data_IF_915493617861
#
_entry.id   IF_915493617861
#
_cell.length_a   1.000
_cell.length_b   1.000
_cell.length_c   1.000
_cell.angle_alpha   90.00
_cell.angle_beta   90.00
_cell.angle_gamma   90.00
#
_symmetry.space_group_name_H-M   'P 1'
#
loop_
_entity.id
_entity.type
_entity.pdbx_description
1 polymer ?
#
# COMPACT_ATOMS: atom_id res chain seq x y z
N UNK A 1 15.43 -3.66 -7.74
CA UNK A 1 15.78 -2.38 -8.33
C UNK A 1 15.45 -1.38 -6.83
N UNK A 2 14.17 -1.28 -6.22
CA UNK A 2 13.71 -0.62 -5.13
C UNK A 2 14.99 -0.07 -4.06
N UNK A 3 15.38 -1.50 -3.75
CA UNK A 3 16.61 -1.43 -2.35
C UNK A 3 17.71 -0.90 -3.04
N UNK A 4 17.46 -0.51 -4.43
CA UNK A 4 19.47 -0.11 -4.65
C UNK A 4 18.92 1.07 -4.79
N UNK A 5 17.95 1.88 -4.92
CA UNK A 5 17.45 3.14 -4.85
C UNK A 5 17.22 3.63 -3.25
N UNK A 6 16.66 2.95 -2.36
CA UNK A 6 16.81 2.97 -1.06
C UNK A 6 18.01 3.63 -0.36
N UNK A 7 19.10 2.35 -1.22
CA UNK A 7 20.51 2.52 -0.79
C UNK A 7 21.37 3.94 -1.23
N UNK A 8 20.87 4.67 -2.16
CA UNK A 8 21.16 5.51 -3.16
C UNK A 8 20.81 6.65 -2.70
N UNK A 9 19.02 6.82 -1.97
CA UNK A 9 18.73 7.90 -1.13
C UNK A 9 19.66 7.69 0.18
N UNK A 10 19.58 7.22 0.87
CA UNK A 10 20.06 6.70 2.11
C UNK A 10 21.70 7.50 2.06
N UNK A 11 22.14 7.73 0.99
CA UNK A 11 23.51 7.91 0.60
C UNK A 11 23.33 9.82 0.89
N UNK A 12 22.50 10.37 -0.27
CA UNK A 12 22.18 11.42 -0.23
C UNK A 12 21.27 11.99 0.81
N UNK A 13 20.30 10.72 2.16
CA UNK A 13 19.88 11.50 2.97
C UNK A 13 19.91 11.02 4.12
N UNK A 14 20.81 11.04 4.80
CA UNK A 14 21.46 10.12 5.99
C UNK A 14 20.23 9.80 6.80
N UNK A 15 18.90 10.53 6.73
CA UNK A 15 18.31 10.62 7.82
C UNK A 15 17.22 9.03 7.50
N UNK A 16 17.08 9.02 6.60
CA UNK A 16 16.41 7.50 6.16
C UNK A 16 16.97 6.20 6.83
N UNK A 17 18.21 6.38 7.19
CA UNK A 17 19.07 5.26 7.90
C UNK A 17 18.33 4.96 9.29
N UNK A 18 17.34 5.60 10.09
CA UNK A 18 16.82 5.99 11.15
C UNK A 18 15.15 5.38 10.67
N UNK A 19 14.84 5.11 9.79
CA UNK A 19 13.57 4.89 9.45
C UNK A 19 13.92 3.46 8.97
N UNK A 20 12.44 2.85 8.99
CA UNK A 20 12.47 1.16 8.71
C UNK A 20 12.59 1.42 6.77
N UNK A 21 12.60 -0.06 6.40
CA UNK A 21 12.58 -0.29 4.85
C UNK A 21 11.06 -0.09 4.48
N UNK A 22 10.22 -0.96 5.62
CA UNK A 22 9.11 -0.97 5.39
C UNK A 22 8.46 -1.90 4.47
N UNK A 23 9.43 -2.95 4.13
CA UNK A 23 9.64 -4.43 3.51
C UNK A 23 9.52 -5.61 4.26
N UNK A 24 8.26 -6.72 4.72
CA UNK A 24 8.76 -7.58 4.91
C UNK A 24 9.61 -8.83 4.06
N UNK A 25 10.58 -8.85 4.30
CA UNK A 25 11.49 -9.34 3.19
C UNK A 25 11.38 -11.27 3.69
N UNK A 26 10.40 -11.89 5.02
CA UNK A 26 9.66 -13.10 4.52
C UNK A 26 9.30 -13.67 3.95
N UNK A 27 8.58 -12.36 2.64
CA UNK A 27 7.79 -12.73 1.65
C UNK A 27 8.98 -14.17 0.35
N UNK A 28 10.13 -13.14 0.72
CA UNK A 28 11.28 -13.72 -0.12
C UNK A 28 11.45 -15.59 0.11
N UNK A 29 10.88 -16.08 0.83
CA UNK A 29 11.28 -17.59 1.34
C UNK A 29 10.39 -18.17 0.20
N UNK A 30 9.51 -17.22 -0.27
CA UNK A 30 8.59 -18.25 -1.25
C UNK A 30 9.07 -18.16 -2.87
N UNK A 31 10.01 -17.69 -3.20
CA UNK A 31 10.38 -17.83 -4.49
C UNK A 31 10.76 -19.08 -4.81
N UNK A 32 11.49 -19.12 -6.39
CA UNK A 32 11.29 -20.20 -7.05
C UNK A 32 13.03 -19.41 -7.40
N UNK A 33 13.84 -20.09 -6.55
CA UNK A 33 15.42 -19.59 -6.96
C UNK A 33 16.59 -20.98 -7.33
N UNK A 34 16.11 -21.01 -8.28
CA UNK A 34 17.18 -22.09 -8.91
C UNK A 34 18.44 -22.25 -8.52
N UNK A 35 19.19 -20.81 -9.12
CA UNK A 35 20.47 -20.29 -9.29
C UNK A 35 21.63 -19.81 -7.85
N UNK A 36 22.21 -20.68 -7.37
CA UNK A 36 23.01 -19.83 -6.46
C UNK A 36 23.34 -18.53 -6.43
N UNK A 37 23.25 -17.71 -7.37
CA UNK A 37 23.73 -16.49 -7.52
C UNK A 37 22.87 -15.73 -6.91
N UNK A 38 21.16 -15.95 -7.47
CA UNK A 38 20.25 -15.73 -7.04
C UNK A 38 20.33 -16.08 -5.21
N UNK A 39 20.62 -17.05 -4.55
CA UNK A 39 20.01 -17.31 -3.45
C UNK A 39 20.92 -16.30 -2.82
N UNK A 40 21.97 -15.99 -3.28
CA UNK A 40 23.53 -15.25 -2.64
C UNK A 40 22.85 -13.97 -3.00
N UNK A 41 22.09 -13.36 -3.70
CA UNK A 41 21.42 -12.31 -4.52
C UNK A 41 20.11 -12.20 -2.86
N UNK A 42 19.74 -13.29 -2.68
CA UNK A 42 18.53 -12.96 -1.84
C UNK A 42 19.22 -12.76 -0.33
N UNK A 43 19.58 -13.84 -0.10
CA UNK A 43 20.32 -13.32 1.10
C UNK A 43 21.11 -12.24 1.49
N UNK A 44 22.12 -11.53 0.24
CA UNK A 44 22.30 -10.31 0.40
C UNK A 44 21.04 -9.39 0.94
N UNK A 45 19.90 -9.07 -0.06
CA UNK A 45 18.93 -8.54 0.15
C UNK A 45 18.63 -8.01 1.24
N UNK A 46 18.44 -9.42 2.19
CA UNK A 46 17.73 -10.21 3.12
C UNK A 46 18.46 -8.84 4.35
N UNK A 47 19.86 -9.73 4.44
CA UNK A 47 20.76 -8.72 5.46
C UNK A 47 20.88 -7.48 5.25
N UNK A 48 20.76 -6.83 3.84
CA UNK A 48 20.57 -5.20 4.02
C UNK A 48 19.53 -4.51 4.49
N UNK A 49 18.18 -4.98 4.39
CA UNK A 49 17.00 -4.76 4.83
C UNK A 49 16.90 -5.12 6.49
N UNK A 50 17.04 -6.04 6.50
CA UNK A 50 17.22 -6.63 8.28
C UNK A 50 18.11 -5.68 8.73
N UNK A 51 19.44 -5.78 8.63
CA UNK A 51 20.51 -4.47 9.22
C UNK A 51 20.03 -3.18 9.69
N UNK A 52 19.40 -2.27 8.36
CA UNK A 52 18.84 -1.20 8.50
C UNK A 52 17.42 -1.09 9.72
N UNK A 53 16.70 -2.09 9.61
CA UNK A 53 15.54 -2.08 10.52
C UNK A 53 15.67 -1.93 11.77
N UNK A 54 16.73 -3.27 12.43
CA UNK A 54 17.51 -3.22 13.72
C UNK A 54 18.50 -1.94 14.11
N UNK A 55 18.97 -1.02 13.00
CA UNK A 55 18.91 0.50 13.39
C UNK A 55 17.97 1.27 13.35
N UNK A 56 17.06 0.97 13.24
CA UNK A 56 15.78 1.99 12.49
C UNK A 56 15.09 2.07 13.91
N UNK A 57 14.45 3.44 14.61
CA UNK A 57 13.60 3.47 14.99
C UNK A 57 12.37 4.15 14.78
N UNK A 58 11.93 4.80 13.68
CA UNK A 58 11.57 5.20 13.36
C UNK A 58 10.28 4.94 11.98
N UNK A 59 9.18 5.04 11.44
CA UNK A 59 8.55 4.15 11.17
C UNK A 59 9.14 4.40 9.54
N UNK A 60 8.28 3.48 8.36
CA UNK A 60 9.21 3.36 7.06
C UNK A 60 8.23 4.75 6.08
N UNK A 61 9.17 5.25 5.18
CA UNK A 61 8.61 6.21 4.34
C UNK A 61 7.13 5.84 3.58
N UNK A 62 6.75 5.04 3.54
CA UNK A 62 5.71 4.42 2.59
C UNK A 62 4.02 4.33 4.00
N UNK A 63 4.64 4.37 5.65
CA UNK A 63 3.50 4.24 6.43
C UNK A 63 2.67 5.28 5.75
N UNK A 64 1.08 5.14 6.34
CA UNK A 64 0.19 5.55 5.34
C UNK A 64 -0.25 6.94 6.78
N UNK A 65 -0.12 6.43 7.97
CA UNK A 65 -0.40 7.87 8.52
C UNK A 65 0.62 8.70 9.01
N UNK A 66 0.23 9.70 9.49
CA UNK A 66 1.12 10.78 9.55
C UNK A 66 1.28 10.76 11.06
N UNK A 67 2.44 10.87 11.73
CA UNK A 67 3.09 11.11 13.06
C UNK A 67 4.23 11.80 13.12
N UNK A 68 4.42 12.98 14.64
CA UNK A 68 5.49 12.90 15.12
C UNK A 68 7.05 12.46 14.52
N UNK A 69 6.58 11.04 14.43
CA UNK A 69 7.95 9.87 14.04
C UNK A 69 7.98 9.93 12.73
N UNK A 70 6.86 10.07 11.51
CA UNK A 70 6.81 9.78 10.01
C UNK A 70 8.10 10.76 9.76
N UNK A 71 8.75 9.95 8.48
CA UNK A 71 9.77 10.80 7.78
C UNK A 71 9.77 11.97 7.47
N UNK A 72 8.63 12.22 6.58
CA UNK A 72 7.87 13.71 6.29
C UNK A 72 8.10 14.89 7.52
N UNK A 73 7.92 14.49 8.76
CA UNK A 73 7.69 15.83 9.70
C UNK A 73 9.25 16.17 10.40
N UNK A 74 10.05 14.88 10.17
CA UNK A 74 11.16 14.88 10.95
C UNK A 74 12.39 15.60 9.89
N UNK A 75 12.03 15.17 8.34
CA UNK A 75 12.61 15.64 7.39
C UNK A 75 12.86 17.20 7.36
N UNK A 76 11.25 17.80 7.73
CA UNK A 76 11.17 19.50 7.16
C UNK A 76 11.69 20.04 8.41
N UNK A 77 11.14 19.00 10.37
CA UNK A 77 11.92 20.31 11.13
C UNK A 77 13.58 20.18 10.72
N UNK A 78 14.08 19.61 10.22
CA UNK A 78 15.48 20.26 9.41
C UNK A 78 15.64 21.05 8.50
N UNK A 79 14.87 21.19 7.89
CA UNK A 79 14.66 22.10 6.28
C UNK A 79 14.18 23.63 6.70
N UNK A 80 15.25 24.76 6.31
CA UNK A 80 14.46 25.98 6.72
C UNK A 80 13.77 26.26 5.97
N UNK A 81 14.29 25.91 4.29
CA UNK A 81 13.48 26.21 3.18
C UNK A 81 12.14 25.84 3.50
N UNK A 82 11.55 24.58 3.95
CA UNK A 82 10.49 23.96 4.02
C UNK A 82 9.96 24.64 5.17
N UNK A 83 10.33 25.04 6.42
CA UNK A 83 10.12 26.21 7.28
C UNK A 83 9.42 27.38 6.79
N UNK A 84 10.26 28.22 6.02
CA UNK A 84 10.18 29.46 5.55
C UNK A 84 8.63 29.20 4.81
N UNK A 85 8.22 28.27 3.93
CA UNK A 85 7.00 27.64 3.28
C UNK A 85 6.10 27.29 3.66
N UNK A 86 6.12 26.93 4.98
CA UNK A 86 5.09 26.50 6.32
C UNK A 86 4.97 28.12 6.63
N UNK A 87 5.47 29.07 6.83
CA UNK A 87 5.16 30.57 7.77
C UNK A 87 4.45 31.09 6.70
N UNK A 88 4.74 31.27 5.26
CA UNK A 88 4.50 31.75 4.20
C UNK A 88 2.94 31.27 3.72
N UNK A 89 2.94 30.25 4.48
CA UNK A 89 1.41 29.40 3.90
C UNK A 89 0.55 29.85 5.01
N UNK A 90 0.92 29.81 6.21
CA UNK A 90 0.19 30.81 7.78
C UNK A 90 0.21 32.13 7.11
N UNK A 91 1.00 32.91 7.00
CA UNK A 91 0.49 34.53 6.69
C UNK A 91 -0.09 34.76 5.83
N UNK A 92 -0.54 33.72 4.62
CA UNK A 92 -0.97 33.66 3.47
C UNK A 92 -2.76 33.37 3.76
N UNK A 93 -2.79 32.61 4.68
CA UNK A 93 -3.81 31.96 5.94
C UNK A 93 -4.45 33.06 6.40
N UNK A 94 -3.60 34.05 6.96
CA UNK A 94 -3.59 35.16 8.17
C UNK A 94 -4.23 36.52 6.88
N UNK A 95 -3.82 36.70 5.75
CA UNK A 95 -4.30 37.53 4.76
C UNK A 95 -5.86 37.54 4.37
N UNK A 96 -6.26 36.10 4.20
CA UNK A 96 -7.52 35.35 3.59
C UNK A 96 -8.62 35.34 4.70
N UNK A 97 -7.96 35.55 6.20
CA UNK A 97 -8.73 35.80 7.22
C UNK A 97 -9.35 37.32 7.42
N UNK A 98 -8.21 37.96 7.10
CA UNK A 98 -8.53 39.25 6.95
C UNK A 98 -9.37 40.06 6.15
N UNK A 99 -9.13 39.34 4.85
CA UNK A 99 -9.84 39.60 4.01
C UNK A 99 -11.66 38.88 3.98
N UNK A 100 -12.00 37.88 4.57
CA UNK A 100 -12.96 37.34 5.08
C UNK A 100 -13.73 37.72 5.74
N UNK A 101 -13.31 38.84 7.09
CA UNK A 101 -13.79 39.69 8.07
C UNK A 101 -14.20 40.72 7.19
N UNK A 102 -13.13 41.41 6.64
CA UNK A 102 -14.01 42.38 5.70
C UNK A 102 -15.22 42.61 4.59
N UNK A 103 -15.36 40.86 3.72
CA UNK A 103 -16.37 40.48 3.18
C UNK A 103 -17.68 40.33 4.25
N UNK A 104 -17.58 39.77 5.37
CA UNK A 104 -18.67 39.66 6.19
C UNK A 104 -19.11 41.00 6.80
N UNK A 105 -17.69 41.60 7.20
CA UNK A 105 -18.37 43.40 7.71
C UNK A 105 -19.40 43.79 6.59
N UNK A 106 -18.87 43.87 5.47
CA UNK A 106 -19.14 44.91 4.15
C UNK A 106 -20.74 44.07 3.98
N UNK A 107 -21.07 43.03 3.82
CA UNK A 107 -22.00 42.01 3.56
C UNK A 107 -23.14 42.57 5.42
N UNK A 108 -22.88 42.65 5.96
CA UNK A 108 -23.47 43.13 7.59
C UNK A 108 -23.79 44.02 6.87
N UNK A 109 -23.20 45.37 6.98
CA UNK A 109 -23.62 46.43 6.89
C UNK A 109 -24.37 46.66 5.65
N UNK A 110 -24.44 45.72 4.48
CA UNK A 110 -25.21 46.10 3.40
C UNK A 110 -26.81 45.67 3.73
N UNK A 111 -26.41 44.22 4.81
CA UNK A 111 -27.84 43.63 5.25
C UNK A 111 -28.95 44.90 5.88
N UNK A 112 -27.99 45.54 7.29
CA UNK A 112 -28.57 46.53 7.60
C UNK A 112 -29.43 47.44 7.05
N UNK A 113 -27.91 48.06 5.95
CA UNK A 113 -28.56 49.03 5.03
C UNK A 113 -30.20 48.83 4.88
N UNK A 114 -30.38 47.41 3.97
CA UNK A 114 -31.25 46.91 3.01
C UNK A 114 -32.56 47.07 4.17
N UNK A 115 -31.99 46.46 5.81
CA UNK A 115 -33.12 46.46 6.51
C UNK A 115 -33.69 47.79 7.16
N UNK A 116 -33.16 48.85 7.08
CA UNK A 116 -33.36 49.95 7.27
C UNK A 116 -34.13 50.76 6.56
N UNK A 117 -33.61 50.73 5.28
CA UNK A 117 -34.51 51.06 3.85
C UNK A 117 -35.75 50.55 4.42
N UNK A 118 -36.15 49.27 4.16
CA UNK A 118 -36.83 48.35 4.11
C UNK A 118 -38.57 48.68 5.03
N UNK A 119 -37.82 49.18 6.43
CA UNK A 119 -38.41 50.18 7.56
C UNK A 119 -38.75 51.17 7.32
N UNK A 120 -38.15 52.00 7.01
CA UNK A 120 -38.39 53.50 6.85
C UNK A 120 -39.66 53.35 5.13
N UNK A 121 -39.57 52.38 4.22
CA UNK A 121 -40.07 52.85 3.02
C UNK A 121 -41.83 52.26 3.39
N UNK A 122 -41.38 51.48 4.85
CA UNK A 122 -43.05 50.15 5.66
C UNK A 122 -43.55 51.22 5.98
N UNK A 123 -42.96 52.28 6.95
CA UNK A 123 -43.20 53.75 7.82
C UNK A 123 -43.96 54.45 6.91
N UNK A 124 -43.39 54.76 5.73
CA UNK A 124 -43.93 55.74 5.30
C UNK A 124 -45.57 55.32 4.85
N UNK A 125 -45.58 53.76 3.92
CA UNK A 125 -46.05 53.04 3.58
C UNK A 125 -47.78 53.07 4.74
N UNK A 126 -47.43 52.68 6.23
CA UNK A 126 -48.26 52.77 7.07
C UNK A 126 -48.94 54.12 7.27
N UNK A 127 -48.53 55.10 6.81
CA UNK A 127 -49.14 56.57 7.03
C UNK A 127 -49.75 56.64 5.46
N UNK A 128 -50.24 56.14 4.42
CA UNK A 128 -50.91 56.09 3.52
C UNK A 128 -52.59 55.03 3.66
N UNK A 129 -53.29 55.38 3.38
CA UNK A 129 -54.03 54.50 2.95
C UNK A 129 -54.80 54.04 1.27
N UNK A 130 -54.93 53.09 1.11
CA UNK A 130 -55.56 52.63 -0.37
C UNK A 130 -56.72 53.10 -0.65
N UNK A 131 -56.66 53.86 -2.09
CA UNK A 131 -58.14 54.35 -1.99
C UNK A 131 -58.96 53.16 -3.56
N UNK A 132 -60.01 53.08 -3.18
CA UNK A 132 -60.88 52.17 -3.29
C UNK A 132 -61.61 52.89 -4.28
N UNK A 133 -62.09 52.22 -5.73
CA UNK A 133 -63.18 53.30 -6.55
C UNK A 133 -64.39 52.08 -7.04
N UNK A 134 -65.42 51.99 -6.59
CA UNK A 134 -66.34 50.98 -6.94
C UNK A 134 -66.77 51.59 -8.14
N UNK A 135 -66.47 50.20 -9.26
CA UNK A 135 -66.95 50.37 -10.25
C UNK A 135 -68.03 49.35 -10.79
N UNK A 136 -69.32 49.29 -11.38
CA UNK A 136 -70.02 48.52 -12.04
C UNK A 136 -69.59 47.52 -12.31
N UNK A 137 -69.70 46.24 -12.52
CA UNK A 137 -69.11 44.91 -13.05
C UNK A 137 -70.39 43.94 -13.92
N UNK A 138 -70.89 44.73 -15.06
CA UNK A 138 -71.87 44.15 -16.09
C UNK A 138 -72.01 42.32 -15.61
N UNK A 139 -70.53 41.51 -15.79
CA UNK A 139 -70.86 40.16 -15.93
C UNK A 139 -71.13 39.49 -14.49
N UNK A 140 -70.76 39.74 -13.41
CA UNK A 140 -70.86 39.49 -12.12
C UNK A 140 -72.47 40.54 -11.50
N UNK A 141 -72.85 41.61 -12.10
CA UNK A 141 -74.28 42.20 -11.67
C UNK A 141 -73.67 42.87 -10.47
N UNK A 142 -72.85 43.32 -10.10
CA UNK A 142 -72.38 44.09 -8.55
C UNK A 142 -71.27 44.96 -8.75
N UNK A 143 -71.52 45.75 -7.83
CA UNK A 143 -70.14 46.97 -7.82
C UNK A 143 -68.93 46.11 -6.75
N UNK A 144 -68.07 46.12 -7.60
CA UNK A 144 -66.52 45.65 -7.39
C UNK A 144 -65.77 46.80 -7.16
N UNK A 145 -65.03 46.73 -6.09
CA UNK A 145 -63.78 47.44 -5.39
C UNK A 145 -62.78 47.78 -6.32
N UNK A 146 -62.47 48.26 -7.33
CA UNK A 146 -61.03 48.44 -8.30
C UNK A 146 -60.28 49.11 -7.31
N UNK A 147 -59.23 48.77 -6.67
CA UNK A 147 -57.77 49.05 -6.16
C UNK A 147 -56.66 49.60 -7.96
N UNK A 148 -56.54 51.01 -7.70
CA UNK A 148 -55.28 51.52 -8.31
C UNK A 148 -53.88 50.90 -8.14
N UNK A 149 -53.83 50.82 -10.09
CA UNK A 149 -52.61 49.55 -10.04
C UNK A 149 -51.56 50.30 -10.14
N UNK A 150 -51.77 51.55 -9.81
CA UNK A 150 -50.35 52.71 -9.21
C UNK A 150 -50.36 53.52 -8.00
N UNK A 151 -51.07 52.42 -7.19
CA UNK A 151 -51.40 52.47 -5.68
C UNK A 151 -50.09 52.52 -4.82
N UNK A 152 -49.87 54.11 -4.53
CA UNK A 152 -48.53 54.58 -3.49
C UNK A 152 -48.27 53.38 -2.52
N UNK A 153 -48.83 53.37 -1.80
CA UNK A 153 -48.79 52.42 -0.62
C UNK A 153 -48.41 50.94 -1.00
N UNK A 154 -49.19 50.33 -2.27
CA UNK A 154 -48.90 49.06 -2.18
C UNK A 154 -47.52 48.99 -3.25
N UNK A 155 -46.95 49.68 -3.46
CA UNK A 155 -45.91 50.23 -4.07
C UNK A 155 -44.41 50.27 -3.38
N UNK A 156 -45.17 51.00 -1.80
CA UNK A 156 -44.04 51.18 -1.11
C UNK A 156 -43.79 49.94 -0.29
N UNK A 157 -44.72 49.08 0.14
CA UNK A 157 -45.21 47.77 0.81
C UNK A 157 -44.38 46.88 -0.63
N UNK A 158 -44.28 46.86 -1.79
CA UNK A 158 -43.99 46.12 -2.33
C UNK A 158 -42.50 46.27 -2.57
N UNK A 159 -41.32 47.56 -2.34
CA UNK A 159 -40.18 48.22 -2.48
C UNK A 159 -39.60 47.61 -1.13
N UNK A 160 -40.40 48.18 -0.09
CA UNK A 160 -40.25 47.02 1.54
C UNK A 160 -39.85 45.79 1.23
N UNK A 161 -40.98 44.77 0.94
CA UNK A 161 -40.49 43.47 0.87
C UNK A 161 -39.79 42.65 -0.19
N UNK A 162 -39.36 43.89 -1.18
CA UNK A 162 -38.34 43.28 -2.24
C UNK A 162 -36.74 43.25 -1.27
N UNK A 163 -36.64 44.67 -0.56
CA UNK A 163 -35.79 44.99 0.11
C UNK A 163 -35.41 44.22 0.98
N UNK A 164 -36.32 43.79 1.94
CA UNK A 164 -36.49 42.73 3.10
C UNK A 164 -36.41 41.04 2.48
N UNK A 165 -36.60 40.73 0.87
CA UNK A 165 -36.31 39.89 0.55
C UNK A 165 -34.48 39.64 -0.31
N UNK A 166 -34.09 40.48 -0.23
CA UNK A 166 -32.76 41.23 -0.54
C UNK A 166 -31.81 40.52 0.65
N UNK A 167 -32.16 41.13 1.56
CA UNK A 167 -31.25 41.32 2.70
C UNK A 167 -31.26 39.78 3.09
N UNK A 168 -32.36 38.74 3.58
CA UNK A 168 -33.00 37.44 3.58
C UNK A 168 -31.72 36.37 2.74
N UNK A 169 -31.40 37.07 1.36
CA UNK A 169 -30.61 36.51 0.38
C UNK A 169 -29.02 36.81 0.88
N UNK A 170 -28.49 37.60 1.53
CA UNK A 170 -27.25 38.07 1.30
C UNK A 170 -26.51 36.56 2.34
N UNK A 171 -26.15 35.91 1.73
CA UNK A 171 -25.12 34.71 1.92
C UNK A 171 -23.59 34.64 1.81
N UNK A 172 -22.86 34.43 2.67
CA UNK A 172 -22.00 33.86 2.95
C UNK A 172 -20.87 32.66 2.68
N UNK A 173 -20.16 32.32 1.89
CA UNK A 173 -19.51 30.93 1.72
C UNK A 173 -18.36 31.11 2.69
N UNK A 174 -17.97 29.88 3.67
CA UNK A 174 -16.84 29.61 5.00
C UNK A 174 -15.89 29.73 4.30
N UNK A 175 -14.70 30.16 4.79
CA UNK A 175 -13.55 30.10 4.83
C UNK A 175 -13.14 28.58 5.34
N UNK A 176 -12.32 27.91 4.62
CA UNK A 176 -11.46 26.56 5.28
C UNK A 176 -9.71 27.45 5.66
N UNK A 177 -9.04 27.28 6.90
CA UNK A 177 -7.86 27.49 6.50
C UNK A 177 -7.02 26.51 5.87
N UNK A 178 -5.99 26.63 5.11
CA UNK A 178 -5.26 26.11 4.24
C UNK A 178 -4.98 25.14 4.60
N UNK A 179 -4.19 25.26 5.80
CA UNK A 179 -4.13 23.94 6.74
C UNK A 179 -4.31 23.34 7.76
N UNK A 180 -4.54 22.39 8.41
CA UNK A 180 -4.62 21.48 9.61
C UNK A 180 -4.45 22.02 10.80
N UNK A 181 -4.60 22.33 11.41
CA UNK A 181 -4.12 23.22 13.33
C UNK A 181 -2.71 21.93 13.80
N UNK A 182 -2.69 21.01 13.28
CA UNK A 182 -1.78 19.66 13.58
C UNK A 182 -0.81 20.27 13.26
N UNK A 183 0.22 21.12 13.95
CA UNK A 183 1.56 21.10 13.46
C UNK A 183 2.58 19.85 12.50
N UNK A 184 2.28 18.45 13.16
CA UNK A 184 2.56 17.86 12.50
C UNK A 184 2.56 17.24 10.90
N UNK A 185 1.21 17.49 11.11
CA UNK A 185 0.38 17.56 9.90
C UNK A 185 0.68 18.54 8.46
N UNK A 186 1.04 19.53 9.29
CA UNK A 186 1.32 21.26 8.47
C UNK A 186 2.80 21.06 7.80
N UNK A 187 3.42 20.43 8.81
CA UNK A 187 4.96 20.07 8.28
C UNK A 187 5.34 18.48 7.18
N UNK A 188 4.41 17.74 7.40
CA UNK A 188 4.56 16.56 6.51
C UNK A 188 3.48 17.35 5.22
N UNK A 189 2.44 17.90 5.02
CA UNK A 189 1.85 18.41 3.63
C UNK A 189 2.84 19.39 3.00
N UNK A 190 3.71 20.24 3.85
CA UNK A 190 4.75 20.64 3.07
C UNK A 190 6.33 20.16 3.01
N UNK A 191 6.35 19.04 3.60
CA UNK A 191 7.57 18.44 3.03
C UNK A 191 7.01 17.44 1.65
N UNK A 192 5.89 17.59 1.50
CA UNK A 192 5.46 16.54 0.32
C UNK A 192 5.04 17.81 -0.76
N UNK A 193 4.90 18.94 -0.74
CA UNK A 193 4.83 19.80 -1.58
C UNK A 193 6.10 20.16 -2.16
N UNK A 194 7.57 20.01 -1.46
CA UNK A 194 8.64 20.65 -2.28
C UNK A 194 9.52 19.56 -1.70
N UNK A 195 8.97 18.16 -2.00
CA UNK A 195 9.50 16.81 -2.02
C UNK A 195 10.81 16.81 -3.15
N UNK A 196 12.06 16.66 -2.60
CA UNK A 196 13.08 16.24 -3.29
C UNK A 196 13.11 14.67 -4.50
N UNK A 197 13.54 15.23 -5.59
CA UNK A 197 13.58 14.41 -6.49
C UNK A 197 13.95 12.71 -6.17
N UNK A 198 15.03 12.91 -5.23
CA UNK A 198 15.29 11.48 -4.97
C UNK A 198 14.88 10.87 -3.73
N UNK A 199 14.04 11.77 -3.10
CA UNK A 199 13.00 10.92 -1.73
C UNK A 199 11.82 10.17 -2.92
N UNK A 200 11.06 11.40 -3.62
CA UNK A 200 10.03 11.16 -4.99
C UNK A 200 10.40 9.54 -5.40
N UNK A 201 11.16 9.66 -5.64
CA UNK A 201 11.98 8.22 -6.56
C UNK A 201 11.71 7.26 -5.59
N UNK A 202 12.60 7.06 -4.28
CA UNK A 202 12.64 6.47 -3.25
C UNK A 202 11.41 6.04 -3.17
N UNK A 203 10.54 7.05 -2.54
CA UNK A 203 8.85 6.54 -1.98
C UNK A 203 8.32 5.65 -3.40
N UNK A 204 8.13 6.19 -4.75
CA UNK A 204 8.00 5.41 -5.57
C UNK A 204 8.18 4.18 -6.06
N UNK A 205 9.33 4.14 -5.77
CA UNK A 205 10.23 2.56 -6.29
C UNK A 205 9.94 1.91 -4.55
N UNK A 206 9.85 2.16 -3.70
CA UNK A 206 8.85 1.38 -2.67
C UNK A 206 7.32 0.98 -2.89
N UNK A 207 6.81 1.79 -3.76
CA UNK A 207 5.31 1.53 -3.83
C UNK A 207 4.99 0.86 -5.02
N UNK A 208 6.05 0.95 -6.17
CA UNK A 208 6.34 -0.06 -6.81
C UNK A 208 6.25 -1.30 -6.95
N UNK A 209 7.11 -1.34 -6.30
CA UNK A 209 7.24 -3.38 -5.21
C UNK A 209 6.51 -3.58 -4.34
N UNK A 210 5.90 -2.29 -3.72
CA UNK A 210 4.26 -2.92 -2.80
C UNK A 210 3.48 -3.78 -4.05
N UNK A 211 3.36 -2.79 -4.82
CA UNK A 211 1.95 -3.27 -6.02
C UNK A 211 2.19 -4.48 -6.80
N UNK A 212 3.82 -4.88 -6.92
CA UNK A 212 3.82 -6.03 -7.14
C UNK A 212 3.69 -7.27 -6.15
N UNK A 213 4.04 -6.44 -4.67
CA UNK A 213 4.44 -8.12 -3.85
C UNK A 213 3.11 -7.73 -2.62
N UNK A 214 2.51 -7.07 -2.95
CA UNK A 214 0.54 -7.10 -2.00
C UNK A 214 -0.27 -6.97 -3.03
N UNK A 215 -0.95 -8.44 -2.72
CA UNK A 215 -1.63 -9.07 -3.88
C UNK A 215 -3.15 -8.41 -4.01
N UNK A 216 -3.52 -7.70 -2.66
CA UNK A 216 -5.11 -7.21 -2.93
C UNK A 216 -5.97 -6.21 -1.67
N UNK A 217 -4.84 -5.72 -1.21
CA UNK A 217 -5.05 -4.71 -0.06
C UNK A 217 -4.15 -3.77 -0.22
N UNK A 218 -3.35 -2.84 -1.11
CA UNK A 218 -2.79 -1.76 -1.09
C UNK A 218 -3.53 -0.42 -0.92
N UNK A 219 -4.50 -0.25 -1.48
CA UNK A 219 -5.14 0.80 -1.28
C UNK A 219 -6.62 0.63 -0.99
N UNK A 220 -7.17 1.21 0.01
CA UNK A 220 -8.64 1.17 0.17
C UNK A 220 -9.46 2.26 -0.86
N UNK A 221 -10.33 1.80 -1.38
CA UNK A 221 -11.83 2.67 -1.88
C UNK A 221 -11.99 3.46 -1.27
N UNK A 222 -11.55 4.75 -1.36
CA UNK A 222 -12.40 5.74 -0.69
C UNK A 222 -12.40 7.26 -1.24
N UNK A 223 -13.16 8.08 -1.23
CA UNK A 223 -13.05 9.60 -1.96
C UNK A 223 -11.81 10.20 -0.99
N UNK A 224 -11.05 10.74 -1.86
CA UNK A 224 -9.82 11.25 -1.32
C UNK A 224 -9.24 12.56 -2.20
N UNK A 225 -8.42 13.58 -1.60
CA UNK A 225 -7.84 14.73 -2.83
C UNK A 225 -6.53 15.00 -2.15
N UNK A 226 -6.01 14.80 -3.28
CA UNK A 226 -4.32 15.30 -2.86
C UNK A 226 -4.54 16.89 -2.45
N UNK A 227 -3.28 16.67 -1.24
CA UNK A 227 -3.21 18.03 -0.83
C UNK A 227 -2.26 19.38 -2.10
N UNK A 228 -1.62 18.06 -2.99
CA UNK A 228 -1.01 18.79 -3.81
C UNK A 228 -1.65 19.85 -5.21
N UNK A 229 -3.34 19.28 -5.18
CA UNK A 229 -3.71 19.16 -6.15
C UNK A 229 -5.26 20.74 -5.33
N UNK A 230 -4.58 21.10 -4.51
CA UNK A 230 -5.29 21.73 -3.98
C UNK A 230 -5.27 23.19 -4.64
N UNK A 231 -6.38 24.40 -4.98
CA UNK A 231 -6.05 25.17 -6.17
C UNK A 231 -4.86 26.14 -5.43
N UNK A 232 -5.40 26.87 -3.69
CA UNK A 232 -4.30 28.07 -3.44
C UNK A 232 -2.89 27.25 -3.23
N UNK A 233 -3.17 26.13 -2.54
CA UNK A 233 -1.35 25.02 -2.31
C UNK A 233 -0.31 24.94 -3.29
N UNK A 234 -1.22 24.73 -4.24
CA UNK A 234 -0.36 24.06 -5.43
C UNK A 234 0.58 25.30 -5.99
N UNK A 235 0.38 26.57 -5.46
CA UNK A 235 1.67 27.94 -5.44
C UNK A 235 3.07 27.49 -4.98
N UNK A 236 2.65 26.76 -4.43
CA UNK A 236 4.14 26.23 -3.61
C UNK A 236 4.86 24.89 -3.95
N UNK A 237 3.91 24.19 -4.84
CA UNK A 237 4.46 22.76 -5.34
C UNK A 237 5.62 23.00 -6.01
N UNK A 238 6.00 21.91 -6.03
CA UNK A 238 7.37 21.58 -7.10
C UNK A 238 7.04 20.59 -8.04
N UNK A 239 6.77 21.06 -9.23
CA UNK A 239 6.55 20.20 -10.55
C UNK A 239 7.43 18.90 -10.47
N UNK A 240 6.68 17.75 -10.22
CA UNK A 240 6.66 16.78 -10.09
C UNK A 240 5.75 15.92 -10.24
N UNK A 241 5.73 14.61 -11.20
CA UNK A 241 4.88 13.64 -11.13
C UNK A 241 5.07 12.41 -10.08
N UNK A 242 4.39 11.84 -9.29
CA UNK A 242 4.49 11.30 -8.25
C UNK A 242 3.20 10.01 -8.39
N UNK A 243 3.78 9.08 -8.40
CA UNK A 243 2.83 8.13 -8.24
C UNK A 243 2.06 7.96 -6.59
N UNK A 244 2.71 8.11 -5.67
CA UNK A 244 2.68 8.48 -4.42
C UNK A 244 2.27 10.20 -3.99
N UNK A 245 1.61 10.46 -3.11
CA UNK A 245 1.38 11.95 -2.67
C UNK A 245 0.62 12.18 -1.20
N UNK A 246 0.56 12.83 -0.37
CA UNK A 246 -0.25 13.21 0.71
C UNK A 246 -1.64 13.73 0.32
N UNK A 247 -2.38 13.11 0.93
CA UNK A 247 -3.82 13.92 0.61
C UNK A 247 -4.93 14.00 2.31
N UNK A 248 -6.11 13.83 1.83
CA UNK A 248 -7.00 13.79 2.64
C UNK A 248 -8.12 12.52 2.46
N UNK A 249 -8.83 12.48 3.21
CA UNK A 249 -9.77 11.13 2.83
C UNK A 249 -11.44 12.66 3.14
N UNK A 250 -11.02 13.16 4.19
CA UNK A 250 -12.12 14.20 4.18
C UNK A 250 -12.46 15.42 3.08
N UNK A 251 -13.21 15.53 2.62
CA UNK A 251 -13.65 16.76 1.57
C UNK A 251 -13.22 18.59 1.92
N UNK A 252 -12.85 19.11 1.40
CA UNK A 252 -12.94 20.18 1.62
C UNK A 252 -14.35 20.93 2.38
N UNK A 253 -14.10 22.12 3.25
CA UNK A 253 -15.38 22.39 3.84
C UNK A 253 -15.89 23.50 2.88
N UNK A 254 -17.19 22.95 2.58
CA UNK A 254 -17.67 24.00 1.41
C UNK A 254 -19.45 24.28 1.95
N UNK A 255 -19.59 25.37 2.46
CA UNK A 255 -20.79 25.78 2.87
C UNK A 255 -21.33 26.85 2.57
N UNK A 256 -21.93 27.78 2.84
CA UNK A 256 -22.55 28.75 2.22
C UNK A 256 -24.05 28.95 2.94
N UNK A 257 -24.18 30.17 3.73
CA UNK A 257 -25.05 30.46 5.11
C UNK A 257 -25.46 31.76 4.54
N UNK A 258 -26.66 31.65 5.51
CA UNK A 258 -27.34 33.79 5.76
C UNK A 258 -26.50 34.29 6.10
N UNK A 259 -25.90 35.35 6.42
CA UNK A 259 -24.94 36.40 7.18
C UNK A 259 -25.20 36.66 8.57
N UNK A 260 -26.45 36.42 9.00
CA UNK A 260 -26.84 36.55 10.84
C UNK A 260 -27.09 34.50 11.07
N UNK A 261 -26.63 33.74 10.67
CA UNK A 261 -26.36 32.71 11.02
C UNK A 261 -25.90 32.08 11.63
N UNK A 262 -24.51 32.97 11.48
CA UNK A 262 -23.20 32.35 12.44
C UNK A 262 -22.11 33.75 12.58
N UNK A 263 -21.80 34.24 13.69
CA UNK A 263 -20.58 34.82 13.95
C UNK A 263 -19.12 34.97 13.87
N UNK A 264 -19.06 34.06 12.61
CA UNK A 264 -17.71 33.76 11.87
C UNK A 264 -18.03 32.85 10.83
N UNK A 265 -17.48 33.69 9.66
CA UNK A 265 -17.16 32.41 8.27
C UNK A 265 -15.78 32.05 8.42
N UNK A 266 -14.99 31.81 9.04
CA UNK A 266 -13.72 31.22 9.40
C UNK A 266 -13.91 30.11 9.92
N UNK A 267 -13.40 28.57 9.45
CA UNK A 267 -13.73 27.54 9.81
C UNK A 267 -12.05 27.09 9.79
N UNK A 268 -11.59 26.31 11.10
CA UNK A 268 -10.30 25.36 11.16
C UNK A 268 -10.58 23.96 10.22
N UNK A 269 -9.29 24.26 9.25
CA UNK A 269 -9.27 22.55 8.72
C UNK A 269 -8.93 21.81 9.21
N UNK A 270 -9.94 20.72 8.96
CA UNK A 270 -10.16 19.42 10.20
C UNK A 270 -10.18 18.47 9.54
N UNK A 271 -8.97 18.41 8.15
CA UNK A 271 -9.20 17.29 7.12
C UNK A 271 -8.09 16.57 7.48
N UNK A 272 -7.97 15.17 7.59
CA UNK A 272 -6.50 14.58 7.77
C UNK A 272 -5.80 14.21 7.13
N UNK A 273 -4.76 14.04 6.89
CA UNK A 273 -3.50 13.56 6.74
C UNK A 273 -3.15 12.20 6.34
N UNK A 274 -2.84 11.70 4.98
CA UNK A 274 -3.07 10.29 4.78
C UNK A 274 -2.19 10.28 3.12
N UNK A 275 -1.52 8.92 3.47
CA UNK A 275 -0.31 8.91 2.15
C UNK A 275 -1.84 8.14 0.65
N UNK A 276 -1.53 8.73 0.04
CA UNK A 276 -2.26 8.36 -1.54
C UNK A 276 -1.22 7.61 -2.18
N UNK A 277 -2.06 6.67 -2.94
CA UNK A 277 -1.67 6.21 -4.04
C UNK A 277 -2.49 6.07 -5.24
N UNK A 278 -2.06 6.78 -6.69
CA UNK A 278 -3.31 6.66 -7.44
C UNK A 278 -4.27 7.27 -7.00
N UNK A 279 -4.20 8.36 -6.30
CA UNK A 279 -5.36 9.68 -5.60
C UNK A 279 -6.66 8.32 -4.34
N UNK A 280 -6.06 7.14 -4.38
CA UNK A 280 -6.48 6.24 -3.42
C UNK A 280 -5.78 6.24 -1.97
N UNK A 281 -6.03 6.09 -0.74
CA UNK A 281 -5.73 5.88 0.10
C UNK A 281 -4.73 4.30 0.45
N UNK A 282 -3.46 4.34 0.92
CA UNK A 282 -3.04 3.38 1.19
C UNK A 282 -3.82 3.09 2.36
N UNK A 283 -3.71 1.42 2.27
CA UNK A 283 -3.80 0.58 3.82
C UNK A 283 -2.77 0.91 5.51
N UNK A 284 -3.84 0.74 6.05
CA UNK A 284 -2.72 0.98 7.62
C UNK A 284 -1.62 -0.12 7.68
N UNK A 285 -2.11 -1.40 6.93
CA UNK A 285 -1.43 -2.68 7.01
C UNK A 285 -0.68 -3.35 5.87
N UNK A 286 0.56 -3.03 5.09
CA UNK A 286 0.64 -4.19 3.99
C UNK A 286 1.04 -5.40 4.36
N UNK A 287 0.27 -6.38 3.74
CA UNK A 287 0.72 -7.87 3.52
C UNK A 287 0.97 -8.27 2.25
N UNK A 288 2.55 -8.35 2.94
CA UNK A 288 3.59 -8.45 1.83
C UNK A 288 4.27 -9.61 1.48
N UNK A 289 3.35 -10.63 0.38
CA UNK A 289 2.88 -11.93 -0.31
C UNK A 289 3.16 -12.07 -1.50
N UNK A 290 4.33 -12.53 -1.97
CA UNK A 290 4.78 -12.88 -3.24
C UNK A 290 4.25 -14.44 -3.85
N UNK A 291 3.65 -15.05 -3.01
CA UNK A 291 2.76 -16.47 -3.21
C UNK A 291 1.99 -16.69 -4.54
N UNK A 292 1.59 -15.91 -5.26
CA UNK A 292 0.36 -15.99 -6.25
C UNK A 292 0.98 -15.68 -7.12
N UNK A 293 2.59 -14.48 -7.57
CA UNK A 293 3.20 -14.77 -8.48
C UNK A 293 4.58 -16.05 -8.46
N UNK A 294 4.85 -16.53 -7.76
CA UNK A 294 5.65 -17.97 -7.63
C UNK A 294 4.95 -19.35 -7.55
N UNK A 295 3.31 -19.38 -7.50
CA UNK A 295 3.04 -20.29 -7.26
C UNK A 295 2.79 -21.77 -8.33
N UNK A 296 3.92 -22.70 -8.59
CA UNK A 296 4.10 -23.40 -9.21
C UNK A 296 2.99 -24.31 -9.45
N UNK A 297 1.94 -24.64 -10.63
CA UNK A 297 0.59 -25.21 -10.82
C UNK A 297 0.94 -26.78 -11.40
N UNK A 298 0.66 -27.53 -11.49
CA UNK A 298 0.45 -29.31 -12.07
C UNK A 298 -0.47 -29.29 -12.33
N UNK A 299 -0.38 -29.60 -14.03
CA UNK A 299 -1.94 -29.64 -15.10
C UNK A 299 -1.69 -31.57 -14.85
N UNK A 300 -1.23 -32.13 -14.34
CA UNK A 300 -1.15 -33.36 -14.17
C UNK A 300 -2.70 -33.91 -13.40
N UNK A 301 -3.23 -34.38 -13.70
CA UNK A 301 -5.06 -34.72 -13.40
C UNK A 301 -4.38 -35.42 -12.26
N UNK A 302 -4.07 -36.35 -12.01
CA UNK A 302 -3.94 -37.16 -10.48
C UNK A 302 -3.62 -36.67 -9.56
N UNK A 303 -2.51 -35.54 -9.93
CA UNK A 303 -1.58 -35.02 -8.94
C UNK A 303 -2.21 -33.52 -8.65
N UNK A 304 -3.44 -33.14 -9.44
CA UNK A 304 -4.12 -31.43 -9.03
C UNK A 304 -4.83 -31.38 -7.78
N UNK A 305 -5.74 -32.42 -6.90
CA UNK A 305 -6.06 -32.78 -5.68
C UNK A 305 -4.90 -32.31 -4.47
N UNK A 306 -3.72 -32.22 -5.06
CA UNK A 306 -2.31 -32.53 -4.07
C UNK A 306 -1.56 -30.85 -4.29
N UNK A 307 -2.03 -30.26 -5.16
CA UNK A 307 -1.93 -28.71 -5.39
C UNK A 307 -1.58 -28.00 -4.26
N UNK A 308 -2.18 -28.09 -3.21
CA UNK A 308 -1.94 -27.32 -1.63
C UNK A 308 -0.85 -27.77 -1.17
N UNK A 309 -0.17 -29.08 -1.12
CA UNK A 309 0.92 -29.92 -0.75
C UNK A 309 2.28 -29.07 -1.23
N UNK A 310 2.52 -28.54 -2.65
CA UNK A 310 2.96 -28.32 -3.87
C UNK A 310 3.58 -26.39 -3.35
N UNK A 311 2.66 -25.98 -2.52
CA UNK A 311 2.33 -24.34 -2.84
C UNK A 311 2.84 -24.38 -1.45
N UNK A 312 2.89 -24.89 -0.47
CA UNK A 312 3.30 -24.63 1.01
C UNK A 312 4.07 -26.13 1.69
N UNK A 313 5.23 -25.90 2.55
CA UNK A 313 5.63 -26.73 3.48
C UNK A 313 5.75 -26.57 4.84
N UNK A 314 4.16 -25.44 5.26
CA UNK A 314 3.84 -25.42 6.57
C UNK A 314 2.71 -26.45 6.97
N UNK A 315 2.51 -27.26 6.13
CA UNK A 315 1.48 -28.63 6.58
C UNK A 315 2.36 -29.16 7.28
N UNK A 316 1.70 -30.24 7.93
CA UNK A 316 2.37 -31.59 8.84
C UNK A 316 1.70 -32.83 7.91
N UNK A 317 2.12 -33.85 8.26
CA UNK A 317 1.99 -35.13 7.76
C UNK A 317 0.17 -35.86 8.22
N UNK A 318 -0.14 -35.21 9.59
CA UNK A 318 -1.55 -35.43 9.44
C UNK A 318 -2.72 -34.93 8.57
N UNK A 319 -2.23 -33.53 8.08
CA UNK A 319 -2.78 -32.64 6.75
C UNK A 319 -2.78 -33.61 5.59
N UNK A 320 -1.89 -34.30 5.50
CA UNK A 320 -1.88 -35.20 4.37
C UNK A 320 -2.19 -36.17 4.61
N UNK A 321 -2.54 -37.09 5.55
CA UNK A 321 -3.21 -38.47 5.83
C UNK A 321 -5.28 -37.96 5.82
N UNK A 322 -5.21 -36.84 6.08
CA UNK A 322 -6.51 -36.38 6.35
C UNK A 322 -7.22 -36.11 4.83
N UNK A 323 -6.27 -35.54 4.13
CA UNK A 323 -6.93 -35.02 2.43
C UNK A 323 -6.87 -36.91 1.72
N UNK A 324 -6.29 -37.85 1.96
CA UNK A 324 -6.49 -38.65 1.86
C UNK A 324 -8.39 -39.12 0.78
N UNK A 325 -9.10 -38.55 1.30
CA UNK A 325 -10.17 -39.19 0.78
C UNK A 325 -10.83 -38.05 -0.83
N UNK A 326 -9.31 -37.64 -1.06
CA UNK A 326 -9.31 -36.79 -2.27
C UNK A 326 -8.27 -36.93 -3.33
N UNK A 327 -8.09 -38.44 -2.95
CA UNK A 327 -6.88 -38.77 -3.88
C UNK A 327 -7.62 -39.21 -5.16
N UNK A 328 -7.06 -39.17 -6.34
CA UNK A 328 -7.64 -39.15 -7.48
C UNK A 328 -7.46 -41.02 -7.57
N UNK A 329 -8.27 -41.47 -8.67
CA UNK A 329 -8.45 -42.89 -8.89
C UNK A 329 -7.16 -43.56 -9.38
N UNK A 330 -6.63 -42.68 -10.06
CA UNK A 330 -5.62 -43.28 -10.76
C UNK A 330 -4.39 -43.23 -9.67
N UNK A 331 -4.23 -42.28 -8.90
CA UNK A 331 -3.13 -42.56 -8.01
C UNK A 331 -2.93 -43.20 -6.64
N UNK A 332 -2.46 -44.71 -6.75
CA UNK A 332 -2.54 -45.30 -5.47
C UNK A 332 -2.32 -44.54 -3.77
N UNK A 333 -2.79 -44.51 -2.70
CA UNK A 333 -2.66 -44.30 -1.50
C UNK A 333 -1.49 -43.97 -0.78
N UNK A 334 -0.75 -44.82 -1.03
CA UNK A 334 0.63 -44.63 -0.55
C UNK A 334 1.51 -43.61 -1.44
N UNK A 335 1.46 -43.27 -3.00
CA UNK A 335 1.80 -42.53 -3.40
C UNK A 335 1.54 -40.85 -3.44
N UNK A 336 0.43 -41.26 -2.78
CA UNK A 336 -0.22 -39.91 -2.34
C UNK A 336 0.14 -39.33 -1.01
N UNK A 337 0.53 -39.95 0.15
CA UNK A 337 0.88 -39.74 1.42
C UNK A 337 2.51 -39.20 0.68
N UNK A 338 3.29 -40.14 0.01
CA UNK A 338 4.35 -39.65 0.06
C UNK A 338 4.90 -38.27 -0.71
N UNK A 339 3.41 -38.08 -1.55
CA UNK A 339 3.67 -36.87 -2.37
C UNK A 339 3.88 -35.53 -1.64
N UNK A 340 2.53 -35.60 -1.10
CA UNK A 340 2.11 -34.82 0.41
C UNK A 340 2.75 -34.21 1.06
N UNK A 341 3.67 -35.53 1.57
CA UNK A 341 4.64 -35.14 3.27
C UNK A 341 6.10 -34.78 2.40
N UNK A 342 6.24 -35.08 1.31
CA UNK A 342 7.46 -34.58 0.58
C UNK A 342 8.04 -33.13 0.39
N UNK A 343 7.27 -32.32 0.99
CA UNK A 343 6.98 -30.86 1.49
C UNK A 343 6.65 -30.47 2.80
N UNK A 344 6.28 -31.73 3.59
CA UNK A 344 5.77 -31.47 5.03
C UNK A 344 7.10 -31.01 5.92
N UNK A 345 7.14 -29.77 6.01
CA UNK A 345 8.37 -29.28 7.07
C UNK A 345 9.75 -29.11 6.04
N UNK A 346 10.35 -28.04 6.16
CA UNK A 346 10.94 -27.72 5.36
C UNK A 346 12.61 -28.47 5.38
N UNK A 347 13.09 -28.67 6.82
CA UNK A 347 14.34 -29.49 6.46
C UNK A 347 14.40 -30.76 6.62
N UNK A 348 13.01 -31.24 6.83
CA UNK A 348 12.69 -33.24 5.75
C UNK A 348 12.54 -33.51 4.43
N UNK A 349 12.67 -32.04 3.92
CA UNK A 349 12.45 -32.79 2.41
C UNK A 349 13.40 -33.46 1.48
N UNK A 350 14.56 -33.07 1.69
CA UNK A 350 15.95 -33.40 0.94
C UNK A 350 16.14 -35.42 1.62
N UNK A 351 15.71 -35.69 3.22
CA UNK A 351 15.40 -36.27 3.78
C UNK A 351 14.55 -37.61 2.99
N UNK A 352 13.47 -37.20 2.70
CA UNK A 352 12.14 -37.43 2.27
C UNK A 352 12.04 -37.79 0.89
N UNK A 353 13.21 -37.40 -0.02
CA UNK A 353 13.52 -37.61 -0.98
C UNK A 353 13.91 -38.59 -1.39
N UNK A 354 15.27 -38.54 -0.60
CA UNK A 354 16.08 -39.83 -0.48
C UNK A 354 15.27 -41.17 -0.16
N UNK A 355 14.46 -41.19 0.58
CA UNK A 355 13.45 -42.01 1.19
C UNK A 355 12.78 -42.50 0.14
N UNK A 356 12.27 -41.74 -0.79
CA UNK A 356 11.32 -42.18 -1.72
C UNK A 356 11.89 -42.26 -3.17
N UNK A 357 12.62 -41.71 -3.31
CA UNK A 357 13.99 -42.26 -4.40
C UNK A 357 14.48 -44.29 -3.74
N UNK A 358 14.81 -44.32 -2.72
CA UNK A 358 15.08 -45.61 -2.65
C UNK A 358 13.80 -46.64 -2.41
N UNK A 359 13.02 -46.22 -2.26
CA UNK A 359 11.78 -47.11 -1.77
C UNK A 359 10.52 -47.51 -2.84
N UNK A 360 11.13 -46.34 -4.07
CA UNK A 360 10.32 -46.13 -5.00
C UNK A 360 8.72 -46.09 -5.28
N UNK A 361 8.15 -44.38 -4.23
CA UNK A 361 6.83 -44.55 -3.72
C UNK A 361 6.81 -43.17 -4.63
N UNK A 362 7.16 -42.78 -5.09
CA UNK A 362 6.95 -41.78 -6.13
C UNK A 362 7.73 -42.12 -7.68
N UNK A 363 6.14 -41.94 -8.56
CA UNK A 363 6.12 -42.30 -9.81
C UNK A 363 7.00 -41.07 -11.00
N UNK A 364 8.57 -41.12 -11.23
CA UNK A 364 8.99 -40.03 -11.18
C UNK A 364 9.13 -39.63 -12.79
N UNK A 365 8.29 -41.00 -13.83
CA UNK A 365 7.69 -40.75 -14.96
C UNK A 365 6.76 -39.65 -15.23
N UNK A 366 6.03 -39.18 -14.09
CA UNK A 366 4.97 -38.07 -14.10
C UNK A 366 5.23 -37.21 -13.83
N UNK A 367 4.29 -36.23 -14.61
CA UNK A 367 4.89 -34.54 -14.23
C UNK A 367 4.40 -33.56 -13.31
N UNK A 368 3.41 -34.54 -12.59
CA UNK A 368 3.13 -33.86 -10.94
C UNK A 368 4.20 -33.75 -10.36
N UNK A 369 5.12 -35.11 -10.18
CA UNK A 369 7.08 -35.32 -9.91
C UNK A 369 7.54 -34.75 -9.81
N UNK A 370 7.83 -34.02 -11.13
CA UNK A 370 8.59 -33.51 -11.45
C UNK A 370 8.36 -31.87 -10.99
N UNK A 371 7.04 -31.07 -10.71
CA UNK A 371 6.93 -30.22 -10.55
C UNK A 371 6.50 -30.02 -9.05
N UNK A 372 6.09 -31.03 -8.22
CA UNK A 372 6.91 -31.28 -6.44
C UNK A 372 8.12 -31.31 -6.35
N UNK A 373 8.80 -31.71 -7.35
CA UNK A 373 10.42 -31.89 -6.79
C UNK A 373 10.93 -30.17 -7.53
N UNK A 374 10.71 -29.83 -8.41
CA UNK A 374 11.35 -28.17 -8.36
C UNK A 374 10.59 -27.38 -7.64
N UNK A 375 9.61 -27.45 -6.91
CA UNK A 375 9.10 -27.04 -5.59
C UNK A 375 9.81 -27.15 -4.23
N UNK A 376 10.06 -28.30 -4.33
CA UNK A 376 11.22 -28.77 -2.90
C UNK A 376 12.56 -27.53 -3.30
N UNK A 377 13.31 -28.23 -4.71
CA UNK A 377 14.46 -27.73 -5.10
C UNK A 377 14.83 -25.94 -4.92
N UNK A 378 13.85 -25.70 -6.02
CA UNK A 378 14.10 -24.41 -6.04
C UNK A 378 13.55 -23.17 -5.15
N UNK A 379 12.66 -23.80 -4.60
CA UNK A 379 11.79 -22.79 -3.38
C UNK A 379 12.85 -22.14 -2.86
N UNK A 380 13.25 -20.85 -2.02
CA UNK A 380 14.13 -20.56 -1.29
C UNK A 380 14.01 -20.83 0.19
N UNK A 381 12.68 -21.30 0.70
CA UNK A 381 12.22 -21.15 1.79
C UNK A 381 13.40 -20.31 2.74
N UNK A 382 13.26 -20.55 4.41
CA UNK A 382 14.16 -19.33 5.04
C UNK A 382 15.28 -19.36 5.55
N UNK A 383 15.80 -18.39 5.50
CA UNK A 383 17.56 -18.21 5.68
C UNK A 383 17.81 -19.21 6.48
N UNK A 384 19.08 -19.72 6.70
CA UNK A 384 19.23 -20.47 8.06
C UNK A 384 19.32 -19.65 9.37
N UNK A 385 19.14 -20.73 10.35
CA UNK A 385 19.18 -19.97 11.49
C UNK A 385 20.30 -19.06 12.39
N UNK A 386 20.95 -19.26 11.60
CA UNK A 386 22.09 -17.96 12.20
C UNK A 386 22.11 -16.34 11.79
N UNK A 387 20.94 -16.10 10.94
CA UNK A 387 20.30 -15.15 10.44
C UNK A 387 18.91 -14.49 10.58
N UNK A 388 18.47 -15.50 11.60
CA UNK A 388 16.72 -15.07 12.11
C UNK A 388 17.02 -15.64 13.50
N UNK A 389 16.95 -14.23 14.43
CA UNK A 389 16.17 -14.32 15.88
C UNK A 389 14.29 -14.36 15.07
N UNK A 390 14.35 -15.29 15.97
CA UNK A 390 13.03 -16.30 15.77
C UNK A 390 12.97 -15.39 17.38
N UNK A 391 12.16 -14.46 17.88
CA UNK A 391 11.66 -14.26 18.96
C UNK A 391 12.56 -13.65 20.07
N UNK A 392 12.44 -13.02 20.96
CA UNK A 392 12.98 -12.14 21.92
C UNK A 392 14.00 -12.77 22.93
N UNK A 393 14.94 -12.21 23.28
CA UNK A 393 15.71 -12.34 24.05
C UNK A 393 17.19 -12.75 23.34
N UNK A 394 18.28 -11.15 23.70
CA UNK A 394 19.87 -11.54 23.60
C UNK A 394 20.24 -11.28 21.71
N UNK A 395 20.73 -10.46 22.10
CA UNK A 395 21.55 -10.01 20.27
C UNK A 395 22.55 -11.08 20.61
N UNK A 396 22.90 -11.95 19.92
CA UNK A 396 24.18 -12.27 19.21
C UNK A 396 24.74 -12.05 18.00
N UNK A 397 26.21 -10.83 18.46
CA UNK A 397 26.81 -10.97 16.92
C UNK A 397 27.34 -12.27 16.10
N UNK A 398 26.31 -12.85 15.42
CA UNK A 398 26.55 -13.61 14.10
C UNK A 398 27.58 -13.14 13.27
N UNK A 399 29.19 -14.09 13.49
CA UNK A 399 30.21 -13.04 12.71
C UNK A 399 29.65 -13.34 11.48
N UNK A 400 30.04 -12.73 10.32
CA UNK A 400 29.99 -12.73 8.97
C UNK A 400 30.14 -14.18 8.42
N UNK A 401 29.18 -15.37 8.84
CA UNK A 401 29.22 -15.84 8.10
C UNK A 401 28.57 -16.37 6.63
N UNK A 402 29.44 -16.62 5.93
CA UNK A 402 29.08 -16.74 4.06
C UNK A 402 27.70 -18.12 3.84
N UNK A 403 27.24 -18.55 5.19
CA UNK A 403 26.59 -19.50 4.98
C UNK A 403 24.89 -18.97 4.09
N UNK A 404 24.81 -18.82 3.02
CA UNK A 404 23.86 -18.21 2.37
C UNK A 404 22.88 -19.47 2.25
N UNK A 405 23.52 -21.04 2.14
CA UNK A 405 22.11 -21.73 1.86
C UNK A 405 21.04 -21.70 3.04
N UNK A 406 20.02 -21.99 2.49
CA UNK A 406 18.92 -21.92 2.92
C UNK A 406 18.62 -23.44 3.98
N UNK A 407 17.39 -23.14 4.70
CA UNK A 407 17.25 -24.80 5.48
C UNK A 407 16.89 -26.13 4.62
N UNK A 408 16.08 -25.47 4.02
CA UNK A 408 15.68 -26.71 2.92
C UNK A 408 17.06 -27.49 2.57
N UNK A 409 18.53 -26.35 2.34
CA UNK A 409 19.88 -27.29 1.44
C UNK A 409 20.77 -27.62 2.29
N UNK A 410 20.46 -27.22 3.85
CA UNK A 410 21.39 -27.46 5.02
C UNK A 410 22.01 -28.66 4.94
N UNK A 411 20.94 -29.88 4.97
CA UNK A 411 21.54 -30.92 5.08
C UNK A 411 22.81 -31.74 3.66
N UNK A 412 22.57 -30.90 2.81
CA UNK A 412 23.80 -30.81 1.81
C UNK A 412 25.21 -30.47 2.33
N UNK A 413 25.53 -29.99 3.42
CA UNK A 413 27.01 -29.55 4.02
C UNK A 413 27.11 -30.84 4.70
N UNK A 414 26.14 -31.46 4.78
CA UNK A 414 26.84 -33.05 5.70
C UNK A 414 27.46 -33.77 4.10
N UNK A 415 28.26 -34.06 3.81
CA UNK A 415 28.72 -34.75 2.94
C UNK A 415 28.25 -36.20 2.64
N UNK A 416 28.07 -36.83 4.31
CA UNK A 416 27.86 -38.13 3.87
C UNK A 416 26.55 -38.15 3.64
N UNK A 417 25.60 -37.15 3.90
CA UNK A 417 24.02 -37.24 3.12
C UNK A 417 24.26 -36.84 1.79
N UNK A 418 25.01 -36.17 0.81
CA UNK A 418 24.99 -35.64 -0.30
C UNK A 418 25.89 -36.99 -1.49
N UNK A 419 26.68 -37.72 -0.74
CA UNK A 419 27.31 -38.67 -1.19
C UNK A 419 26.01 -40.14 -1.43
N UNK A 420 25.03 -40.26 -0.10
CA UNK A 420 24.32 -41.28 -0.33
C UNK A 420 22.93 -40.40 -1.53
N UNK A 421 22.72 -39.60 -1.62
CA UNK A 421 22.20 -38.90 -2.54
C UNK A 421 22.24 -39.40 -3.68
N UNK A 422 23.76 -38.62 -4.27
CA UNK A 422 24.33 -39.22 -4.83
C UNK A 422 24.04 -40.20 -5.86
N UNK A 423 24.88 -41.83 -5.06
CA UNK A 423 24.85 -43.12 -5.05
C UNK A 423 23.29 -43.36 -5.20
N UNK A 424 22.02 -43.31 -5.05
CA UNK A 424 20.63 -43.42 -5.23
C UNK A 424 19.98 -42.84 -6.34
N UNK A 425 20.68 -41.75 -6.78
CA UNK A 425 20.36 -41.23 -7.99
C UNK A 425 20.76 -42.51 -9.36
N UNK A 426 22.63 -42.26 -9.05
CA UNK A 426 23.24 -42.82 -9.89
C UNK A 426 22.45 -44.76 -10.25
N UNK A 427 21.62 -45.28 -9.15
CA UNK A 427 20.95 -46.52 -8.79
C UNK A 427 19.95 -46.15 -10.06
N UNK A 428 18.71 -44.82 -10.04
CA UNK A 428 17.61 -44.47 -9.84
C UNK A 428 18.16 -44.29 -11.72
N UNK A 429 19.29 -43.45 -12.83
CA UNK A 429 19.78 -43.04 -13.48
C UNK A 429 19.73 -44.99 -14.17
N UNK A 430 20.65 -45.68 -13.85
CA UNK A 430 21.30 -46.69 -14.43
C UNK A 430 19.32 -47.91 -14.33
N UNK A 431 18.79 -47.95 -13.65
CA UNK A 431 17.36 -48.53 -13.93
C UNK A 431 16.78 -47.81 -15.02
N UNK A 432 16.79 -46.45 -14.97
CA UNK A 432 16.67 -46.19 -16.24
C UNK A 432 16.90 -46.01 -17.84
N UNK A 433 17.98 -46.84 -17.73
CA UNK A 433 19.04 -46.84 -19.20
C UNK A 433 17.97 -47.87 -20.06
N UNK A 434 17.28 -49.12 -18.95
CA UNK A 434 16.76 -49.96 -19.63
C UNK A 434 15.02 -49.18 -20.73
N UNK A 435 14.83 -48.22 -20.38
CA UNK A 435 13.62 -47.47 -20.48
C UNK A 435 13.73 -45.99 -20.99
N UNK A 436 14.86 -45.15 -21.94
CA UNK A 436 14.92 -44.60 -22.14
C UNK A 436 14.18 -43.57 -22.51
N UNK A 437 12.53 -44.04 -22.99
CA UNK A 437 11.49 -43.68 -23.29
C UNK A 437 11.28 -42.56 -22.23
N UNK A 438 11.15 -42.68 -21.05
CA UNK A 438 10.69 -41.54 -19.33
C UNK A 438 11.50 -40.09 -19.65
N UNK A 439 11.70 -39.16 -20.88
CA UNK A 439 12.46 -37.81 -20.81
C UNK A 439 12.04 -36.98 -18.87
N UNK A 440 11.03 -37.48 -18.20
CA UNK A 440 10.87 -37.13 -17.15
C UNK A 440 12.18 -37.66 -15.93
N UNK A 441 12.07 -39.02 -16.07
CA UNK A 441 12.95 -39.56 -15.16
C UNK A 441 14.60 -38.72 -14.79
N UNK A 442 15.25 -38.72 -16.04
CA UNK A 442 16.11 -38.20 -16.29
C UNK A 442 15.98 -36.07 -16.22
N UNK A 443 14.99 -35.90 -16.36
CA UNK A 443 14.68 -34.56 -15.75
C UNK A 443 14.39 -34.32 -14.14
N UNK A 444 14.03 -35.28 -13.68
CA UNK A 444 14.40 -35.32 -12.18
C UNK A 444 15.54 -35.35 -11.88
N UNK A 445 16.26 -36.32 -12.50
CA UNK A 445 17.63 -36.81 -11.54
C UNK A 445 18.71 -35.37 -12.03
N UNK A 446 18.44 -34.59 -13.55
CA UNK A 446 19.55 -33.56 -13.72
C UNK A 446 18.95 -32.31 -12.73
N UNK A 447 17.94 -32.34 -12.23
CA UNK A 447 17.43 -31.14 -10.99
C UNK A 447 18.03 -31.71 -9.71
N UNK A 448 17.86 -32.27 -9.50
CA UNK A 448 18.73 -33.00 -7.76
C UNK A 448 20.01 -33.57 -8.30
N UNK A 449 20.84 -33.57 -9.71
CA UNK A 449 21.98 -33.57 -9.61
C UNK A 449 22.54 -32.08 -9.39
N UNK A 450 22.17 -30.79 -10.46
CA UNK A 450 22.20 -29.79 -10.36
C UNK A 450 22.16 -29.49 -9.19
N UNK A 451 21.03 -29.37 -7.97
CA UNK A 451 21.08 -28.82 -6.90
C UNK A 451 22.21 -28.86 -6.12
N UNK A 452 22.51 -30.67 -5.81
CA UNK A 452 23.75 -30.97 -5.14
C UNK A 452 24.85 -30.34 -5.50
N UNK A 453 25.42 -30.43 -6.81
CA UNK A 453 26.17 -29.97 -7.43
C UNK A 453 26.73 -28.34 -7.30
N UNK A 454 25.86 -27.33 -7.48
CA UNK A 454 25.62 -25.86 -7.24
C UNK A 454 25.61 -26.19 -5.39
N UNK A 455 25.06 -26.44 -4.61
CA UNK A 455 25.20 -26.01 -2.93
C UNK A 455 25.43 -27.01 -2.60
N UNK A 456 26.35 -28.63 -2.16
CA UNK A 456 26.81 -29.22 -1.64
C UNK A 456 28.15 -28.53 -1.33
N UNK A 457 28.65 -28.85 0.17
CA UNK A 457 30.64 -28.41 0.47
C UNK A 457 31.27 -29.27 -0.73
N UNK A 458 31.57 -30.13 -1.42
CA UNK A 458 31.88 -30.73 -2.05
C UNK A 458 31.87 -29.54 -3.98
N UNK A 459 30.47 -28.98 -3.73
CA UNK A 459 30.29 -27.88 -4.88
C UNK A 459 30.16 -26.57 -5.03
N UNK A 460 30.88 -26.27 -3.32
CA UNK A 460 30.79 -24.24 -3.10
C UNK A 460 31.80 -23.91 -3.93
N UNK A 461 31.27 -24.16 -4.99
CA UNK A 461 32.71 -23.04 -5.64
C UNK A 461 33.45 -22.99 -5.17
N UNK A 462 34.54 -23.84 -5.31
CA UNK A 462 36.34 -23.65 -5.64
C UNK A 462 35.92 -23.18 -7.14
N UNK A 463 36.83 -21.61 -7.35
CA UNK A 463 36.87 -21.45 -8.77
C UNK A 463 37.86 -22.79 -9.21
N UNK A 464 37.10 -23.60 -10.06
CA UNK A 464 37.65 -25.14 -10.60
C UNK A 464 36.59 -25.81 -10.73
N UNK A 465 35.77 -25.34 -11.95
CA UNK A 465 35.96 -26.56 -13.33
C UNK A 465 36.27 -28.59 -12.62
N UNK A 466 35.43 -29.18 -12.53
CA UNK A 466 35.25 -30.56 -13.01
C UNK A 466 34.26 -31.18 -11.76
N UNK A 467 33.23 -30.82 -12.18
CA UNK A 467 32.00 -31.51 -12.09
C UNK A 467 31.21 -32.04 -13.55
N UNK A 468 31.98 -31.90 -14.41
CA UNK A 468 30.92 -32.12 -15.90
C UNK A 468 31.77 -33.35 -16.40
N UNK A 469 31.14 -34.56 -15.19
CA UNK A 469 31.88 -35.89 -15.92
C UNK A 469 30.71 -37.13 -15.32
N UNK A 470 29.70 -36.65 -14.66
CA UNK A 470 28.21 -37.37 -14.69
C UNK A 470 27.51 -37.11 -15.27
#
# INVERSE_FOLDING_TARGET
MALLVDRHACINFPMLRGHKVGVDMGMLSRLLVPLPSHRRLLDSLEKYVWSRDEKATYPATIEPNVSSASFAVRFHSTSNDAEKVRLDILEQCRKNQVEKKKEVAQKLQQHEGLISLAGAKQSEANGLFCQYTRRWCSYYQRYNNEHDSSCRKCLLQSEASNLQHEAENIKVTFYEKLLPQCEDMQRAIVYDLLLPEMLALHRDAMFMLAQVCVPRDLTQRANASSWRDDYVLSTWRKHLELISVLGATRQKFQCTQHILEHTTFIVNNKRDTVLLLHHQPVNASLVWCVTDLTLLKTMDEPYVSLQPFIFSWEHDENMVIAGKSSAHPALNLLEFEAYGQLRAGISLQLPRLLRAIEQRTLSFQRQGVVDVLKALLWQAGPPSRQNIALDALVPRIVAESDDWLRMNLQILNTADFAEKLCKHMTRLLKHSEDNWSSDKVLLCICHIARCIAEHSQAGRGSALRNVSQV
#
